data_IF_204171093771
#
_entry.id   IF_204171093771
#
_cell.length_a   1.000
_cell.length_b   1.000
_cell.length_c   1.000
_cell.angle_alpha   90.00
_cell.angle_beta   90.00
_cell.angle_gamma   90.00
#
_symmetry.space_group_name_H-M   'P 1'
#
loop_
_entity.id
_entity.type
_entity.pdbx_description
1 polymer ?
#
# COMPACT_ATOMS: atom_id res chain seq x y z
N UNK A 1 -12.35 2.59 19.08
CA UNK A 1 -10.62 3.49 18.72
C UNK A 1 -10.95 4.52 17.64
N UNK A 2 -10.42 5.73 18.31
CA UNK A 2 -10.42 7.29 17.42
C UNK A 2 -9.80 6.66 16.01
N UNK A 3 -9.85 6.94 15.20
CA UNK A 3 -9.11 7.41 13.73
C UNK A 3 -7.60 7.51 14.12
N UNK A 4 -7.65 8.46 14.75
CA UNK A 4 -6.00 8.98 14.99
C UNK A 4 -4.97 7.54 15.98
N UNK A 5 -5.60 7.15 17.16
CA UNK A 5 -5.37 6.13 17.73
C UNK A 5 -5.55 4.93 16.51
N UNK A 6 -5.62 4.43 16.27
CA UNK A 6 -5.67 3.33 15.15
C UNK A 6 -5.02 3.71 14.49
N UNK A 7 -4.75 4.53 13.63
CA UNK A 7 -3.52 5.00 12.31
C UNK A 7 -2.07 4.77 13.40
N UNK A 8 -2.10 5.41 14.39
CA UNK A 8 -0.62 5.50 15.05
C UNK A 8 -0.09 4.15 15.70
N UNK A 9 -1.97 3.17 15.95
CA UNK A 9 -1.34 1.88 16.34
C UNK A 9 -1.00 0.89 15.19
N UNK A 10 -1.28 1.41 14.05
CA UNK A 10 -1.06 0.84 12.60
C UNK A 10 0.19 1.18 12.40
N UNK A 11 0.76 2.38 12.40
CA UNK A 11 2.60 2.77 11.99
C UNK A 11 3.32 2.06 12.67
N UNK A 12 2.83 2.17 14.35
CA UNK A 12 3.71 1.60 15.12
C UNK A 12 4.04 -0.06 14.77
N UNK A 13 3.09 -0.67 14.27
CA UNK A 13 3.47 -2.03 14.43
C UNK A 13 4.14 -2.61 12.98
N UNK A 14 3.82 -1.54 11.85
CA UNK A 14 5.51 -1.39 11.09
C UNK A 14 6.99 -1.57 11.36
N UNK A 15 6.64 -0.35 12.17
CA UNK A 15 7.72 0.11 12.72
C UNK A 15 8.42 -0.99 13.85
N UNK A 16 7.52 -1.76 14.80
CA UNK A 16 8.43 -2.75 15.45
C UNK A 16 9.19 -3.94 14.41
N UNK A 17 8.47 -3.82 12.84
CA UNK A 17 9.04 -5.07 11.59
C UNK A 17 10.19 -4.45 11.19
N UNK A 18 10.06 -3.22 11.65
CA UNK A 18 12.00 -2.48 10.31
C UNK A 18 13.17 -3.20 10.81
N UNK A 19 13.71 -3.29 11.89
CA UNK A 19 14.70 -4.54 12.32
C UNK A 19 14.84 -5.63 11.39
N UNK A 20 13.91 -6.24 11.64
CA UNK A 20 13.99 -7.65 10.52
C UNK A 20 14.09 -7.30 9.17
N UNK A 21 12.85 -6.63 8.62
CA UNK A 21 13.16 -6.03 7.35
C UNK A 21 14.18 -5.45 6.77
N UNK A 22 15.13 -4.71 7.45
CA UNK A 22 16.18 -4.40 7.11
C UNK A 22 17.64 -5.29 7.09
N UNK A 23 17.11 -6.17 8.02
CA UNK A 23 18.32 -7.55 7.83
C UNK A 23 17.64 -8.38 7.02
N UNK A 24 17.18 -8.58 6.40
CA UNK A 24 16.60 -9.75 5.81
C UNK A 24 17.08 -8.74 3.81
N UNK A 25 16.71 -7.14 3.94
CA UNK A 25 17.24 -6.36 2.88
C UNK A 25 19.01 -6.54 2.58
N UNK A 26 19.37 -6.63 3.80
CA UNK A 26 20.83 -6.25 3.93
C UNK A 26 21.29 -7.42 3.62
N UNK A 27 21.08 -8.48 3.87
CA UNK A 27 21.17 -10.00 3.58
C UNK A 27 21.32 -10.51 1.69
N UNK A 28 20.34 -9.49 1.05
CA UNK A 28 20.30 -9.47 -0.38
C UNK A 28 18.36 -10.49 -0.22
N UNK A 29 17.63 -10.73 0.57
CA UNK A 29 16.51 -11.33 0.58
C UNK A 29 15.49 -10.15 0.05
N UNK A 30 15.08 -10.23 -0.74
CA UNK A 30 13.32 -9.19 -1.64
C UNK A 30 12.49 -9.66 -0.24
N UNK A 31 11.98 -8.76 0.01
CA UNK A 31 10.45 -8.75 0.61
C UNK A 31 9.15 -8.35 -0.19
N UNK A 32 8.42 -9.53 0.10
CA UNK A 32 7.41 -8.97 -0.54
C UNK A 32 6.00 -8.95 0.48
N UNK A 33 5.53 -7.15 0.44
CA UNK A 33 5.03 -7.01 1.84
C UNK A 33 3.14 -6.83 1.29
N UNK A 34 2.36 -7.43 1.86
CA UNK A 34 0.84 -7.33 1.52
C UNK A 34 0.43 -6.07 2.45
N UNK A 35 0.29 -4.79 1.81
CA UNK A 35 -0.21 -3.55 2.50
C UNK A 35 0.87 -3.03 3.19
N UNK A 36 1.23 -2.01 3.11
CA UNK A 36 2.23 -1.50 4.03
C UNK A 36 1.62 0.44 4.24
N UNK A 37 2.60 1.28 4.34
CA UNK A 37 2.02 2.61 5.39
C UNK A 37 1.11 3.34 4.28
N UNK A 38 1.03 3.15 2.98
CA UNK A 38 0.08 3.72 2.28
C UNK A 38 -1.54 3.36 1.86
N UNK A 39 -1.42 2.11 3.17
CA UNK A 39 -3.10 1.17 3.35
C UNK A 39 -3.43 1.85 4.37
N UNK A 40 -2.73 2.23 5.47
CA UNK A 40 -2.52 3.47 6.58
C UNK A 40 -3.19 4.78 6.19
N UNK A 41 -2.55 5.35 5.74
CA UNK A 41 -2.68 6.68 5.40
C UNK A 41 -4.23 6.73 4.74
N UNK A 42 -4.68 5.78 3.70
CA UNK A 42 -5.54 6.19 2.85
C UNK A 42 -6.95 5.75 3.76
N UNK A 43 -7.04 4.48 4.25
CA UNK A 43 -8.15 3.94 5.22
C UNK A 43 -8.10 4.85 6.61
N UNK A 44 -7.35 5.69 6.93
CA UNK A 44 -7.64 6.85 7.95
C UNK A 44 -7.88 8.31 7.57
N UNK A 45 -7.67 8.35 6.43
CA UNK A 45 -8.29 9.75 5.64
C UNK A 45 -9.82 9.59 5.09
N UNK A 46 -9.87 7.88 4.48
CA UNK A 46 -11.73 7.45 3.97
C UNK A 46 -12.61 7.77 5.26
N UNK A 47 -11.87 7.30 6.63
CA UNK A 47 -12.71 7.33 8.03
C UNK A 47 -12.96 8.73 8.28
N UNK A 48 -12.02 9.72 8.09
CA UNK A 48 -11.94 11.21 8.12
C UNK A 48 -12.22 11.81 9.44
N UNK A 49 -11.77 12.89 9.84
CA UNK A 49 -12.26 13.56 10.83
C UNK A 49 -11.45 15.18 10.60
N UNK A 50 -12.16 16.08 11.25
CA UNK A 50 -11.69 17.78 10.42
C UNK A 50 -10.69 17.99 10.82
N UNK A 51 -9.94 17.31 11.26
CA UNK A 51 -8.08 17.23 12.11
C UNK A 51 -7.28 16.11 11.46
N UNK A 52 -7.54 15.71 10.21
CA UNK A 52 -6.40 14.38 10.07
C UNK A 52 -6.17 14.97 8.37
N UNK A 53 -5.30 15.25 8.43
CA UNK A 53 -4.27 15.46 6.85
C UNK A 53 -3.73 14.71 6.08
N UNK A 54 -3.23 14.75 5.01
CA UNK A 54 -2.36 13.76 4.31
C UNK A 54 -0.76 14.08 4.49
N UNK A 55 -0.79 15.12 5.20
CA UNK A 55 0.91 15.52 5.97
C UNK A 55 0.40 14.60 7.13
N UNK A 56 -0.81 14.82 8.79
CA UNK A 56 -0.35 14.37 9.36
C UNK A 56 -0.35 12.84 9.51
N UNK A 57 -1.20 11.65 8.34
CA UNK A 57 -0.99 10.68 8.23
C UNK A 57 0.29 10.07 7.95
N UNK A 58 0.98 11.14 6.55
CA UNK A 58 2.38 10.40 6.50
C UNK A 58 3.49 10.56 7.58
N UNK A 59 3.13 11.71 8.44
CA UNK A 59 4.39 11.78 9.42
C UNK A 59 4.21 10.38 10.27
N UNK A 60 3.01 9.91 10.24
CA UNK A 60 3.58 8.18 11.23
C UNK A 60 4.34 7.50 10.74
N UNK A 61 4.66 7.14 9.62
CA UNK A 61 5.21 6.42 8.52
C UNK A 61 6.69 6.90 8.58
N UNK A 62 7.01 8.25 9.03
CA UNK A 62 7.88 9.14 8.03
C UNK A 62 9.76 8.06 9.11
N UNK A 63 10.36 7.90 8.22
CA UNK A 63 11.77 7.14 8.88
C UNK A 63 11.42 5.63 8.51
N UNK A 64 10.29 4.94 7.89
CA UNK A 64 9.86 3.76 7.57
C UNK A 64 10.51 3.42 6.37
N UNK A 65 10.99 2.17 6.08
CA UNK A 65 11.65 1.91 4.91
C UNK A 65 10.61 2.18 3.58
N UNK A 66 11.06 2.82 2.79
CA UNK A 66 10.53 3.01 1.37
C UNK A 66 10.77 1.71 0.32
N UNK A 67 9.68 1.13 -0.34
CA UNK A 67 9.41 0.52 -1.07
C UNK A 67 10.06 0.52 -2.64
N UNK A 68 11.19 -0.18 -2.60
CA UNK A 68 11.41 -0.01 -4.82
C UNK A 68 10.52 -0.02 -5.37
N UNK A 69 9.75 -0.35 -5.16
CA UNK A 69 8.07 -0.48 -5.97
C UNK A 69 6.64 -0.79 -5.08
N UNK A 70 5.62 -0.42 -5.62
CA UNK A 70 4.06 -0.43 -5.57
C UNK A 70 3.57 -1.13 -6.53
N UNK A 71 2.50 -2.01 -5.76
CA UNK A 71 1.69 -2.71 -6.67
C UNK A 71 0.45 -2.07 -6.54
N UNK A 72 -0.34 -1.37 -7.22
CA UNK A 72 -1.90 -0.88 -6.36
C UNK A 72 -2.47 -1.78 -7.75
N UNK A 73 -3.37 -2.76 -7.24
CA UNK A 73 -3.85 -3.84 -8.00
C UNK A 73 -5.41 -2.63 -7.90
N UNK A 74 -6.03 -2.05 -9.49
CA UNK A 74 -6.87 -1.34 -9.07
C UNK A 74 -8.18 -2.43 -9.83
N UNK A 75 -9.55 -2.16 -8.74
CA UNK A 75 -10.41 -3.15 -9.27
C UNK A 75 -12.21 -2.07 -9.06
N UNK A 76 -12.61 -1.80 -9.88
CA UNK A 76 -13.95 -1.32 -9.87
C UNK A 76 -14.46 -2.16 -8.40
N UNK A 77 -15.38 -0.84 -7.79
CA UNK A 77 -16.32 -1.64 -6.80
C UNK A 77 -17.26 -2.53 -7.19
N UNK A 78 -17.81 -2.40 -8.38
CA UNK A 78 -18.85 -3.71 -9.23
C UNK A 78 -18.16 -4.93 -9.31
N UNK A 79 -16.84 -5.07 -9.60
CA UNK A 79 -15.83 -5.99 -10.12
C UNK A 79 -15.80 -7.05 -8.53
N UNK A 80 -15.56 -5.68 -7.59
CA UNK A 80 -15.05 -6.48 -6.37
C UNK A 80 -16.61 -6.84 -5.67
N UNK A 81 -17.06 -6.74 -5.48
CA UNK A 81 -18.47 -7.32 -4.90
C UNK A 81 -18.78 -8.74 -5.40
N UNK A 82 -18.24 -8.93 -6.62
CA UNK A 82 -18.80 -10.45 -7.46
C UNK A 82 -17.99 -11.63 -6.79
N UNK A 83 -16.91 -10.75 -5.84
CA UNK A 83 -15.59 -11.74 -6.04
C UNK A 83 -16.01 -12.45 -4.48
N UNK A 84 -15.72 -13.54 -3.94
CA UNK A 84 -15.95 -14.37 -2.54
C UNK A 84 -15.53 -13.42 -1.26
N UNK A 85 -16.27 -13.60 -0.05
CA UNK A 85 -15.28 -12.64 0.69
C UNK A 85 -15.90 -11.05 0.62
N UNK A 86 -16.60 -10.45 -0.39
CA UNK A 86 -17.13 -9.51 -0.35
C UNK A 86 -18.03 -9.16 1.05
N UNK A 87 -18.05 -8.45 2.01
CA UNK A 87 -18.57 -8.11 2.93
C UNK A 87 -19.20 -8.40 4.18
N UNK A 88 -17.25 -9.48 4.08
CA UNK A 88 -17.01 -10.24 5.37
C UNK A 88 -16.35 -8.82 6.28
N UNK A 89 -15.81 -8.41 5.79
CA UNK A 89 -14.82 -7.54 6.28
C UNK A 89 -15.34 -6.03 6.99
N UNK A 90 -15.05 -5.29 7.92
CA UNK A 90 -15.63 -4.48 8.98
C UNK A 90 -15.47 -3.19 7.74
N UNK A 91 -14.86 -3.12 6.62
CA UNK A 91 -14.76 -2.20 5.59
C UNK A 91 -15.30 -2.46 4.45
N UNK A 92 -15.83 -3.47 4.09
CA UNK A 92 -16.76 -3.67 2.86
C UNK A 92 -17.94 -2.82 2.75
N UNK A 93 -18.35 -1.73 2.45
CA UNK A 93 -19.37 -0.73 1.74
C UNK A 93 -19.07 0.12 1.54
N UNK A 94 -19.43 0.28 -0.07
CA UNK A 94 -19.27 0.94 -1.29
C UNK A 94 -18.61 2.53 -0.84
N UNK A 95 -19.19 3.23 -0.42
CA UNK A 95 -18.99 4.56 0.01
C UNK A 95 -17.07 4.63 0.79
N UNK A 96 -17.41 4.18 1.48
CA UNK A 96 -15.77 3.98 1.96
C UNK A 96 -14.92 3.43 1.18
N UNK A 97 -14.83 2.67 0.68
CA UNK A 97 -13.77 2.03 -0.24
C UNK A 97 -13.92 2.77 -1.08
N UNK A 98 -14.79 3.48 -2.35
CA UNK A 98 -14.69 4.75 -2.84
C UNK A 98 -13.53 5.75 -2.31
N UNK A 99 -13.45 6.32 -1.12
CA UNK A 99 -12.90 7.69 -0.49
C UNK A 99 -11.70 6.68 -0.90
N UNK A 100 -11.58 5.50 0.16
CA UNK A 100 -10.05 4.63 -0.36
C UNK A 100 -8.95 4.97 -1.21
N UNK A 101 -9.85 4.78 -2.60
CA UNK A 101 -9.37 4.70 -3.61
C UNK A 101 -9.10 5.97 -4.01
N UNK A 102 -9.90 6.91 -3.84
CA UNK A 102 -9.54 8.33 -4.71
C UNK A 102 -7.79 8.57 -3.77
N UNK A 103 -8.32 8.18 -2.48
CA UNK A 103 -6.29 8.83 -1.51
C UNK A 103 -5.67 7.84 -2.53
N UNK A 104 -5.73 6.46 -2.46
CA UNK A 104 -5.08 5.71 -2.97
C UNK A 104 -4.27 6.38 -4.67
N UNK A 105 -5.41 6.43 -5.57
CA UNK A 105 -5.19 7.29 -6.57
C UNK A 105 -4.47 8.49 -6.56
N UNK A 106 -4.14 9.32 -5.43
CA UNK A 106 -3.63 10.35 -5.48
C UNK A 106 -2.14 10.08 -4.65
N UNK A 107 -2.07 9.03 -3.79
CA UNK A 107 -0.76 8.84 -3.73
C UNK A 107 0.08 8.11 -4.72
N UNK A 108 -0.84 7.56 -5.65
CA UNK A 108 -0.07 6.99 -6.53
C UNK A 108 0.41 8.19 -8.07
N UNK A 109 -0.62 9.35 -8.00
CA UNK A 109 0.04 10.03 -8.68
C UNK A 109 0.89 10.72 -8.73
N UNK A 110 1.49 11.07 -7.30
CA UNK A 110 2.24 11.55 -6.13
C UNK A 110 3.51 11.11 -6.85
N UNK A 111 4.11 10.07 -6.89
CA UNK A 111 5.19 9.30 -7.62
C UNK A 111 5.02 7.83 -9.03
N UNK A 112 4.52 8.58 -9.74
CA UNK A 112 4.50 7.82 -11.06
C UNK A 112 5.43 6.10 -11.24
N UNK A 113 6.96 6.90 -11.04
CA UNK A 113 8.39 5.74 -11.24
C UNK A 113 7.59 4.45 -10.31
N UNK A 114 7.17 5.11 -8.67
CA UNK A 114 7.40 4.13 -7.88
C UNK A 114 5.96 3.22 -7.94
N UNK A 115 4.86 3.61 -7.97
CA UNK A 115 3.65 3.36 -8.41
C UNK A 115 3.35 2.35 -9.46
N UNK A 116 3.24 1.33 -9.45
CA UNK A 116 2.69 0.37 -10.57
C UNK A 116 0.56 0.03 -10.25
N UNK A 117 0.33 0.62 -11.24
CA UNK A 117 -1.04 0.47 -11.13
C UNK A 117 -1.74 -0.92 -12.25
N UNK A 118 -1.97 -2.31 -11.75
CA UNK A 118 -2.43 -3.14 -12.63
C UNK A 118 -4.08 -2.95 -12.38
N UNK A 119 -4.57 -3.32 -13.49
CA UNK A 119 -6.05 -3.82 -13.33
C UNK A 119 -6.24 -5.10 -12.97
N UNK A 120 -6.94 -5.38 -12.03
CA UNK A 120 -6.98 -6.43 -11.24
C UNK A 120 -8.49 -6.96 -11.40
N UNK A 121 -9.37 -6.14 -12.55
CA UNK A 121 -10.35 -7.49 -13.12
C UNK A 121 -10.04 -8.42 -14.14
N UNK A 122 -8.92 -8.54 -14.62
CA UNK A 122 -8.66 -9.88 -15.30
C UNK A 122 -8.33 -10.83 -14.31
N UNK A 123 -8.20 -12.18 -14.97
CA UNK A 123 -7.62 -13.49 -14.13
C UNK A 123 -6.51 -13.44 -13.59
N UNK A 124 -6.19 -14.24 -12.55
CA UNK A 124 -4.61 -14.23 -11.35
C UNK A 124 -3.78 -14.18 -12.54
N UNK A 125 -3.95 -15.42 -13.23
CA UNK A 125 -2.94 -15.69 -14.37
C UNK A 125 -2.16 -14.53 -15.30
N UNK A 126 -3.18 -13.74 -16.25
CA UNK A 126 -2.95 -12.52 -15.95
C UNK A 126 -2.26 -11.47 -15.62
N UNK A 127 -3.13 -11.41 -14.48
CA UNK A 127 -2.05 -10.65 -13.21
C UNK A 127 -1.02 -10.55 -12.92
N UNK A 128 -0.62 -11.68 -12.63
CA UNK A 128 0.46 -12.29 -11.88
C UNK A 128 1.70 -12.25 -13.02
N UNK A 129 1.77 -12.55 -14.96
CA UNK A 129 2.24 -12.05 -15.76
C UNK A 129 2.35 -10.64 -15.80
N UNK A 130 1.75 -9.40 -16.02
CA UNK A 130 1.51 -8.03 -16.01
C UNK A 130 2.28 -7.93 -14.46
N UNK A 131 1.58 -8.29 -13.31
CA UNK A 131 2.99 -8.03 -12.12
C UNK A 131 4.42 -8.48 -12.00
N UNK A 132 4.91 -9.37 -12.49
CA UNK A 132 6.35 -9.86 -13.13
C UNK A 132 6.83 -9.35 -14.30
N UNK A 133 5.93 -9.07 -15.10
CA UNK A 133 6.17 -7.49 -16.22
C UNK A 133 6.94 -6.09 -15.62
N UNK A 134 6.12 -5.94 -14.75
CA UNK A 134 6.61 -4.52 -13.95
C UNK A 134 8.28 -4.82 -12.81
N UNK A 135 7.61 -5.71 -12.12
CA UNK A 135 9.00 -6.10 -11.22
C UNK A 135 9.95 -6.25 -11.29
N UNK A 136 10.15 -7.49 -12.60
CA UNK A 136 11.80 -7.83 -12.86
C UNK A 136 12.33 -7.10 -13.68
N UNK A 137 12.09 -6.07 -14.01
CA UNK A 137 13.46 -5.11 -14.37
C UNK A 137 13.70 -3.81 -13.21
N UNK A 138 12.62 -4.02 -12.43
CA UNK A 138 13.45 -3.32 -10.86
C UNK A 138 13.91 -4.41 -10.29
N UNK A 139 14.02 -5.64 -10.01
CA UNK A 139 15.18 -7.02 -9.62
C UNK A 139 16.50 -6.55 -9.62
N UNK A 140 16.30 -5.91 -10.96
CA UNK A 140 18.14 -6.18 -11.49
C UNK A 140 18.68 -4.89 -11.32
N UNK A 141 17.97 -3.95 -10.95
CA UNK A 141 18.67 -2.44 -10.52
C UNK A 141 18.85 -2.53 -9.03
N UNK A 142 17.99 -3.37 -8.09
CA UNK A 142 17.74 -2.64 -6.82
C UNK A 142 19.28 -2.95 -6.06
N UNK A 143 19.64 -4.00 -6.56
CA UNK A 143 20.90 -4.51 -5.79
C UNK A 143 21.87 -3.44 -6.24
N UNK A 144 22.10 -2.35 -7.02
CA UNK A 144 22.88 -1.45 -6.74
C UNK A 144 22.38 0.14 -6.07
N UNK A 145 21.49 -0.24 -5.11
CA UNK A 145 20.50 1.11 -4.54
C UNK A 145 20.71 0.71 -3.09
N UNK A 146 20.71 2.22 -2.30
CA UNK A 146 20.91 1.77 -0.97
C UNK A 146 19.25 1.88 -0.36
N UNK A 147 19.21 1.49 1.18
CA UNK A 147 17.81 1.95 1.30
C UNK A 147 17.39 2.53 1.44
N UNK A 148 15.99 3.54 1.19
CA UNK A 148 15.46 4.62 1.39
C UNK A 148 14.40 4.55 2.03
N UNK A 149 13.95 5.60 2.71
CA UNK A 149 12.92 5.80 4.04
C UNK A 149 11.74 6.93 2.85
N UNK A 150 10.87 6.51 3.96
CA UNK A 150 9.33 7.69 3.97
C UNK A 150 9.75 8.80 4.33
#
# INVERSE_FOLDING_TARGET
MDPKEAHLVFAANRQALMPLMMKKLLKGTHLVVDRYAYSGIAYTLAKGADNITMEWAKLADMGELRPDCVIYFNLSFEEAQKRSGFGDERFDFGNFQGKVSKVMEQLADEDRDLWKVVDASLTVEEISENVWNLVAPILDNVSRKSLMFL
#
